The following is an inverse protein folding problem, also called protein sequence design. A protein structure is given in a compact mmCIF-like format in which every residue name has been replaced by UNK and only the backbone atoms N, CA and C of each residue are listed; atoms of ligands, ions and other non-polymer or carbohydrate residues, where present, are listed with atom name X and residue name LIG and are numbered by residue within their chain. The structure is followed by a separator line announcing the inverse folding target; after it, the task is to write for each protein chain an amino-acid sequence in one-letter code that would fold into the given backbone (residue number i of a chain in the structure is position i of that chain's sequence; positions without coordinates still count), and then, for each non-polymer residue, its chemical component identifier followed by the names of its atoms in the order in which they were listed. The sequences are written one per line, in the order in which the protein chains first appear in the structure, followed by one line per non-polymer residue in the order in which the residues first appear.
data_IF_335921676233
#
_entry.id   IF_335921676233
#
_cell.length_a   1.000
_cell.length_b   1.000
_cell.length_c   1.000
_cell.angle_alpha   90.00
_cell.angle_beta   90.00
_cell.angle_gamma   90.00
#
_symmetry.space_group_name_H-M   'P 1'
#
loop_
_entity.id
_entity.type
_entity.pdbx_description
1 polymer ?
#
# COMPACT_ATOMS: atom_id res chain seq x y z
N UNK A 1 -10.03 37.39 15.54
CA UNK A 1 -10.23 35.98 16.10
C UNK A 1 -10.87 35.36 15.13
N UNK A 2 -10.04 34.33 14.13
CA UNK A 2 -10.17 33.49 13.53
C UNK A 2 -10.90 32.32 14.48
N UNK A 3 -12.15 31.92 13.91
CA UNK A 3 -12.38 30.36 14.47
C UNK A 3 -11.74 29.32 13.83
N UNK A 4 -11.24 28.42 15.20
CA UNK A 4 -10.46 27.69 14.59
C UNK A 4 -11.54 26.57 14.12
N UNK A 5 -11.36 26.32 12.51
CA UNK A 5 -12.18 25.25 11.93
C UNK A 5 -12.04 24.18 12.61
N UNK A 6 -12.77 22.75 12.70
CA UNK A 6 -12.88 21.64 12.79
C UNK A 6 -11.83 20.63 12.41
N UNK A 7 -10.62 20.77 13.09
CA UNK A 7 -9.52 19.63 12.72
C UNK A 7 -10.71 18.28 12.36
N UNK A 8 -11.33 18.18 11.34
CA UNK A 8 -12.05 16.82 10.88
C UNK A 8 -10.67 16.34 10.69
N UNK A 9 -10.67 15.31 12.15
CA UNK A 9 -9.62 13.96 12.34
C UNK A 9 -10.23 12.72 11.60
N UNK A 10 -10.62 13.12 10.46
CA UNK A 10 -11.68 12.41 9.30
C UNK A 10 -10.38 11.40 8.90
N UNK A 11 -10.29 10.74 9.44
CA UNK A 11 -9.11 9.88 8.73
C UNK A 11 -8.93 9.27 7.55
N UNK A 12 -8.06 9.68 6.98
CA UNK A 12 -7.78 9.49 5.60
C UNK A 12 -8.20 7.61 5.16
N UNK A 13 -9.72 7.81 4.49
CA UNK A 13 -10.20 6.72 3.94
C UNK A 13 -9.65 6.16 2.98
N UNK A 14 -9.32 4.70 2.77
CA UNK A 14 -8.65 4.36 2.10
C UNK A 14 -9.41 3.16 1.39
N UNK A 15 -9.78 2.81 0.05
CA UNK A 15 -10.39 1.70 -0.50
C UNK A 15 -9.44 0.89 -1.57
N UNK A 16 -9.31 0.00 -1.11
CA UNK A 16 -8.82 -1.15 -2.14
C UNK A 16 -9.35 -1.47 -3.19
N UNK A 17 -8.62 -1.42 -4.14
CA UNK A 17 -9.07 -1.44 -5.61
C UNK A 17 -8.28 -2.28 -6.38
N UNK A 18 -8.85 -3.90 -5.91
CA UNK A 18 -8.78 -5.39 -6.83
C UNK A 18 -8.76 -5.13 -8.25
N UNK A 19 -9.77 -4.38 -8.69
CA UNK A 19 -10.07 -4.71 -9.78
C UNK A 19 -8.83 -3.67 -10.53
N UNK A 20 -8.06 -2.95 -10.32
CA UNK A 20 -7.04 -1.80 -11.02
C UNK A 20 -6.31 -2.67 -10.98
N UNK A 21 -5.76 -3.63 -11.92
CA UNK A 21 -4.31 -4.54 -12.37
C UNK A 21 -3.75 -3.30 -13.00
N UNK A 22 -2.33 -3.56 -12.92
CA UNK A 22 -1.72 -2.78 -13.90
C UNK A 22 -0.69 -3.73 -15.12
N UNK A 23 -1.70 -3.77 -16.17
CA UNK A 23 -1.10 -4.61 -17.30
C UNK A 23 0.26 -4.13 -17.65
N UNK A 24 1.10 -2.89 -17.17
CA UNK A 24 2.25 -2.58 -17.72
C UNK A 24 3.28 -4.00 -16.74
N UNK A 25 2.93 -4.45 -15.49
CA UNK A 25 3.78 -5.47 -15.45
C UNK A 25 3.56 -6.42 -15.88
N UNK A 26 2.49 -6.68 -16.44
CA UNK A 26 2.29 -8.17 -16.78
C UNK A 26 2.58 -7.97 -18.83
N UNK A 27 3.16 -7.31 -19.24
CA UNK A 27 3.57 -6.78 -20.27
C UNK A 27 4.55 -7.31 -20.76
N UNK A 28 5.14 -8.15 -21.98
CA UNK A 28 6.16 -9.36 -21.80
C UNK A 28 7.30 -8.48 -22.37
N UNK A 29 8.16 -7.05 -22.46
CA UNK A 29 8.99 -6.53 -22.70
C UNK A 29 9.40 -6.01 -21.14
N UNK A 30 8.52 -5.74 -19.96
CA UNK A 30 8.24 -5.33 -18.35
C UNK A 30 8.51 -6.66 -18.03
N UNK A 31 8.23 -7.59 -18.39
CA UNK A 31 8.01 -9.05 -17.07
C UNK A 31 9.46 -9.21 -17.99
N UNK A 32 10.18 -9.07 -19.33
CA UNK A 32 11.41 -9.79 -19.71
C UNK A 32 12.67 -8.72 -19.10
N UNK A 33 12.41 -7.42 -18.94
CA UNK A 33 12.99 -6.43 -17.87
C UNK A 33 13.15 -6.96 -16.51
N UNK A 34 11.76 -7.50 -16.04
CA UNK A 34 11.87 -7.40 -14.35
C UNK A 34 12.94 -8.79 -14.33
N UNK A 35 12.74 -10.19 -15.26
CA UNK A 35 13.48 -10.99 -15.24
C UNK A 35 14.90 -10.65 -15.25
N UNK A 36 15.39 -10.00 -16.05
CA UNK A 36 16.96 -9.85 -16.31
C UNK A 36 17.31 -9.14 -14.89
N UNK A 37 16.51 -8.36 -13.96
CA UNK A 37 16.91 -7.76 -13.07
C UNK A 37 16.88 -8.47 -11.25
N UNK A 38 16.44 -9.84 -11.88
CA UNK A 38 15.25 -10.76 -11.00
C UNK A 38 14.56 -10.20 -10.06
N UNK A 39 13.28 -9.10 -10.71
CA UNK A 39 12.85 -8.41 -9.69
C UNK A 39 11.68 -9.47 -10.38
N UNK A 40 11.18 -10.16 -11.58
CA UNK A 40 10.36 -11.20 -11.77
C UNK A 40 9.42 -11.66 -10.67
N UNK A 41 8.11 -11.50 -10.15
CA UNK A 41 7.32 -12.51 -8.93
C UNK A 41 8.24 -11.57 -7.72
N UNK A 42 9.20 -10.69 -7.70
CA UNK A 42 9.11 -9.94 -6.53
C UNK A 42 8.45 -8.67 -6.58
N UNK A 43 7.95 -8.05 -7.50
CA UNK A 43 7.27 -6.37 -7.38
C UNK A 43 5.78 -6.91 -7.91
N UNK A 44 4.81 -6.16 -7.21
CA UNK A 44 3.46 -6.36 -7.54
C UNK A 44 2.83 -4.67 -6.98
N UNK A 45 2.13 -4.45 -7.78
CA UNK A 45 1.51 -3.60 -8.07
C UNK A 45 0.15 -3.11 -7.23
N UNK A 46 -0.66 -2.66 -6.47
CA UNK A 46 -2.01 -2.23 -5.94
C UNK A 46 -1.97 -1.48 -5.98
N UNK A 47 -3.58 -0.91 -6.15
CA UNK A 47 -4.00 0.37 -6.23
C UNK A 47 -5.08 0.73 -5.15
N UNK A 48 -4.92 1.55 -3.94
CA UNK A 48 -5.74 2.13 -3.30
C UNK A 48 -6.53 3.45 -3.72
N UNK A 49 -7.31 3.67 -3.35
CA UNK A 49 -8.13 4.89 -3.38
C UNK A 49 -8.23 5.98 -2.84
N UNK A 50 -8.49 6.90 -2.73
CA UNK A 50 -8.63 7.83 -0.98
C UNK A 50 -9.30 9.08 -1.93
N UNK A 51 -10.49 9.42 -1.17
CA UNK A 51 -11.53 10.51 -1.84
C UNK A 51 -10.98 11.59 -1.13
N UNK A 52 -10.32 11.78 -0.26
CA UNK A 52 -9.82 13.30 0.31
C UNK A 52 -8.99 13.98 -0.36
N UNK A 53 -9.07 15.43 0.34
CA UNK A 53 -7.98 16.11 -0.62
C UNK A 53 -6.45 16.30 0.13
N UNK A 54 -5.52 15.74 -0.95
CA UNK A 54 -4.21 15.61 -0.41
C UNK A 54 -3.92 16.95 -0.51
N UNK A 55 -2.89 17.11 0.63
CA UNK A 55 -2.04 18.63 1.24
C UNK A 55 -0.57 18.02 1.15
N UNK A 56 -0.18 18.60 0.31
CA UNK A 56 1.58 18.40 0.24
C UNK A 56 2.60 18.36 1.39
N UNK A 57 2.19 19.38 1.77
CA UNK A 57 2.71 19.42 3.71
C UNK A 57 2.32 18.47 4.67
N UNK A 58 0.63 17.55 4.18
CA UNK A 58 0.51 16.45 5.08
C UNK A 58 0.96 15.30 4.72
N UNK A 59 1.85 15.14 3.89
CA UNK A 59 2.13 13.83 3.35
C UNK A 59 2.80 12.87 4.23
N UNK A 60 3.77 12.75 5.71
CA UNK A 60 3.50 11.86 6.14
C UNK A 60 2.51 11.49 6.91
N UNK A 61 1.81 12.32 7.57
CA UNK A 61 0.60 12.23 8.03
C UNK A 61 -0.46 11.22 7.71
N UNK A 62 -0.51 11.39 6.08
CA UNK A 62 -0.93 10.55 4.95
C UNK A 62 -0.41 9.39 5.01
N UNK A 63 0.92 9.22 4.86
CA UNK A 63 1.55 8.31 5.16
C UNK A 63 1.39 6.83 6.32
N UNK A 64 1.38 7.62 7.02
CA UNK A 64 1.31 7.28 8.74
C UNK A 64 0.11 6.54 8.88
N UNK A 65 -1.07 7.24 8.21
CA UNK A 65 -2.90 6.75 8.13
C UNK A 65 -2.76 5.91 7.59
N UNK A 66 -1.79 5.90 6.37
CA UNK A 66 -2.05 4.69 5.03
C UNK A 66 -1.79 3.50 5.58
N UNK A 67 -0.56 3.23 6.04
CA UNK A 67 -0.24 2.25 6.83
C UNK A 67 -1.01 1.43 8.45
N UNK A 68 -1.64 2.47 8.88
CA UNK A 68 -2.30 2.08 10.03
C UNK A 68 -4.01 2.27 9.50
N UNK A 69 -4.58 1.68 8.16
CA UNK A 69 -5.98 2.06 8.16
C UNK A 69 -6.01 0.62 7.69
N UNK A 70 -7.51 0.52 8.15
CA UNK A 70 -7.96 -1.06 8.86
C UNK A 70 -8.37 -1.57 7.77
N UNK A 71 -8.24 -0.83 6.12
CA UNK A 71 -8.46 -1.71 5.02
C UNK A 71 -7.03 -1.52 4.23
N UNK A 72 -6.09 -1.09 4.54
CA UNK A 72 -4.81 -1.15 3.66
C UNK A 72 -4.08 -2.46 4.54
N UNK A 73 -4.33 -2.51 6.03
CA UNK A 73 -3.25 -3.55 6.46
C UNK A 73 -3.75 -5.05 5.89
N UNK A 74 -4.87 -5.58 5.63
CA UNK A 74 -5.00 -6.78 5.62
C UNK A 74 -5.05 -6.94 3.98
N UNK A 75 -5.09 -6.08 3.28
CA UNK A 75 -4.43 -6.03 1.63
C UNK A 75 -3.53 -5.68 1.01
N UNK A 76 -2.49 -5.03 1.96
CA UNK A 76 -1.74 -4.76 1.27
C UNK A 76 -0.59 -6.12 1.23
N UNK A 77 0.20 -6.12 0.26
CA UNK A 77 0.79 -7.08 -0.40
C UNK A 77 2.16 -6.91 0.03
N UNK A 78 2.76 -7.80 1.05
CA UNK A 78 4.53 -8.13 1.08
C UNK A 78 5.21 -9.03 1.19
N UNK A 79 6.28 -8.50 0.16
CA UNK A 79 6.75 -9.74 -0.17
C UNK A 79 7.61 -10.83 0.92
N UNK A 80 7.38 -12.05 1.63
CA UNK A 80 8.16 -12.12 2.67
C UNK A 80 9.50 -12.85 2.30
N UNK A 81 11.09 -11.96 3.12
CA UNK A 81 12.19 -12.58 2.93
C UNK A 81 12.27 -14.15 3.23
N UNK A 82 11.62 -14.93 4.19
CA UNK A 82 11.84 -15.95 4.49
C UNK A 82 11.32 -17.14 3.78
N UNK A 83 10.02 -17.02 3.15
CA UNK A 83 9.33 -18.10 2.30
C UNK A 83 9.49 -17.82 0.52
N UNK A 84 9.65 -16.67 0.57
CA UNK A 84 9.58 -15.86 -1.00
C UNK A 84 8.11 -15.84 -1.45
N UNK A 85 6.59 -15.78 -0.71
CA UNK A 85 5.73 -15.49 -0.68
C UNK A 85 4.57 -14.56 -0.52
N UNK A 86 4.30 -13.86 -1.61
CA UNK A 86 3.28 -12.76 -1.37
C UNK A 86 2.57 -12.74 -0.05
N UNK A 87 2.35 -12.20 0.89
CA UNK A 87 1.98 -12.71 2.52
C UNK A 87 1.12 -10.52 2.25
N UNK A 88 0.16 -10.90 3.59
CA UNK A 88 -0.64 -9.31 3.14
C UNK A 88 0.24 -8.60 5.03
N UNK A 89 -0.05 -7.57 4.82
CA UNK A 89 0.79 -6.91 5.90
C UNK A 89 -0.09 -7.30 7.43
N UNK A 90 -1.36 -7.32 7.48
CA UNK A 90 -1.96 -7.82 8.70
C UNK A 90 -1.09 -8.93 8.82
N UNK A 91 -1.03 -10.32 8.17
CA UNK A 91 -0.61 -11.36 8.53
C UNK A 91 1.01 -11.80 8.82
N UNK A 92 1.64 -10.62 7.93
CA UNK A 92 2.79 -10.33 8.60
C UNK A 92 3.01 -9.67 10.41
N UNK A 93 2.45 -8.73 10.71
CA UNK A 93 1.86 -8.06 11.55
C UNK A 93 2.33 -9.16 13.05
N UNK A 94 0.93 -10.10 12.80
CA UNK A 94 1.18 -11.21 13.85
C UNK A 94 1.84 -12.28 13.75
N UNK A 95 2.27 -12.70 12.84
CA UNK A 95 4.17 -12.94 13.06
C UNK A 95 5.74 -12.52 13.30
N UNK A 96 5.61 -11.12 13.76
CA UNK A 96 6.93 -10.54 14.23
C UNK A 96 6.81 -10.73 15.54
N UNK A 97 5.82 -10.72 16.14
CA UNK A 97 5.58 -10.90 17.49
C UNK A 97 6.42 -12.25 17.76
N UNK A 98 7.26 -12.74 17.47
CA UNK A 98 7.80 -14.22 18.06
C UNK A 98 9.43 -13.96 17.43
N UNK A 99 10.03 -13.09 17.66
CA UNK A 99 11.40 -12.88 17.95
C UNK A 99 11.64 -11.96 19.01
#
# INVERSE_FOLDING_TARGET
MAAGEPEDSGGYCFRFLPQKTFRCLSAPETASRLRQWSMLGRVAAQAFGFDQTFQAHRRDDFLTAFFKDPNVIPNLKLLSDSSGQWITLGFACGRLRKI
#
